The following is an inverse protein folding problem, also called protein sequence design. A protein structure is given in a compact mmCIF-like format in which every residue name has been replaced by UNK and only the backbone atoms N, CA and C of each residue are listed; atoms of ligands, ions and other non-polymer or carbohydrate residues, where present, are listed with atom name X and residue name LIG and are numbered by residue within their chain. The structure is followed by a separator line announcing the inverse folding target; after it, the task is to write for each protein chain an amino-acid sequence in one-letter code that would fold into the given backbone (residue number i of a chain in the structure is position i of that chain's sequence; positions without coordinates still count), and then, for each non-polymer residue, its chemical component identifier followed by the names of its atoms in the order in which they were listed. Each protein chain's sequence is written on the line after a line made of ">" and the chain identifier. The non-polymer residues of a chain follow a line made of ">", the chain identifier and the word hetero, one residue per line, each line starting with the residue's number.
data_IF_166049841825
#
_entry.id   IF_166049841825
#
_cell.length_a   1.000
_cell.length_b   1.000
_cell.length_c   1.000
_cell.angle_alpha   90.00
_cell.angle_beta   90.00
_cell.angle_gamma   90.00
#
_symmetry.space_group_name_H-M   'P 1'
#
loop_
_entity.id
_entity.type
_entity.pdbx_description
1 polymer ?
#
# COMPACT_ATOMS: atom_id res chain seq x y z
N UNK A 1 33.77 3.06 53.53
CA UNK A 1 33.55 2.29 53.24
C UNK A 1 33.49 1.32 54.02
N UNK A 2 32.92 0.79 54.30
CA UNK A 2 33.01 -1.32 54.55
C UNK A 2 31.56 -1.48 53.68
N UNK A 3 31.35 -2.21 52.66
CA UNK A 3 30.46 -2.67 51.90
C UNK A 3 29.32 -4.08 52.47
N UNK A 4 28.57 -3.79 53.68
CA UNK A 4 27.39 -5.06 53.59
C UNK A 4 27.53 -5.80 52.60
N UNK A 5 27.98 -7.04 52.42
CA UNK A 5 28.21 -8.03 51.17
C UNK A 5 26.67 -8.80 51.32
N UNK A 6 25.98 -8.68 50.70
CA UNK A 6 24.61 -9.63 50.22
C UNK A 6 25.01 -11.33 49.97
N UNK A 7 24.15 -12.24 50.84
CA UNK A 7 24.55 -13.44 50.98
C UNK A 7 24.01 -13.54 49.36
N UNK A 8 24.96 -14.96 48.75
CA UNK A 8 24.55 -15.25 47.44
C UNK A 8 22.81 -15.85 47.82
N UNK A 9 22.03 -15.95 46.14
CA UNK A 9 20.96 -17.03 47.00
C UNK A 9 21.40 -18.44 46.03
N UNK A 10 20.63 -19.11 47.10
CA UNK A 10 21.05 -20.70 46.93
C UNK A 10 20.80 -21.53 45.40
N UNK A 11 21.30 -22.05 45.52
CA UNK A 11 22.20 -23.51 44.69
C UNK A 11 20.34 -23.91 44.10
N UNK A 12 20.38 -23.30 42.69
CA UNK A 12 19.02 -24.14 41.72
C UNK A 12 19.76 -25.13 41.20
N UNK A 13 20.04 -26.43 41.34
CA UNK A 13 20.58 -27.60 40.60
C UNK A 13 20.71 -27.31 38.92
N UNK A 14 21.79 -27.72 38.78
CA UNK A 14 22.02 -27.97 37.33
C UNK A 14 20.98 -29.03 36.61
N UNK A 15 20.36 -29.07 35.56
CA UNK A 15 18.84 -29.49 35.73
C UNK A 15 19.23 -31.47 35.00
N UNK A 16 18.21 -32.12 35.69
CA UNK A 16 18.62 -33.24 35.39
C UNK A 16 17.91 -33.38 33.77
N UNK A 17 18.87 -34.72 33.64
CA UNK A 17 18.63 -34.92 31.67
C UNK A 17 16.95 -35.06 31.46
N UNK A 18 16.22 -34.33 30.89
CA UNK A 18 15.05 -34.81 30.51
C UNK A 18 15.20 -35.89 29.68
N UNK A 19 15.10 -37.20 30.06
CA UNK A 19 14.93 -38.59 29.22
C UNK A 19 13.74 -37.67 28.16
N UNK A 20 14.50 -37.59 26.94
CA UNK A 20 14.13 -37.30 25.96
C UNK A 20 12.63 -38.36 25.75
N UNK A 21 11.07 -38.20 25.92
CA UNK A 21 10.02 -39.45 25.60
C UNK A 21 10.33 -39.27 24.55
N UNK A 22 10.26 -40.55 23.48
CA UNK A 22 10.46 -40.47 22.50
C UNK A 22 8.74 -40.46 21.52
N UNK A 23 8.21 -40.12 22.25
CA UNK A 23 6.90 -40.23 21.61
C UNK A 23 6.78 -38.33 21.07
N UNK A 24 7.06 -37.52 22.64
CA UNK A 24 7.17 -36.02 22.15
C UNK A 24 8.12 -35.39 21.15
N UNK A 25 9.38 -36.13 20.98
CA UNK A 25 10.36 -36.35 19.53
C UNK A 25 9.42 -36.68 18.30
N UNK A 26 8.58 -37.86 18.46
CA UNK A 26 8.07 -38.02 17.16
C UNK A 26 7.19 -37.19 16.82
N UNK A 27 6.45 -36.50 17.80
CA UNK A 27 5.59 -35.57 18.08
C UNK A 27 5.54 -34.03 17.26
N UNK A 28 7.00 -33.47 17.81
CA UNK A 28 8.06 -33.18 17.22
C UNK A 28 8.96 -32.38 15.60
N UNK A 29 8.83 -34.13 15.31
CA UNK A 29 9.39 -34.56 14.28
C UNK A 29 8.66 -33.71 13.36
N UNK A 30 6.73 -34.56 13.76
CA UNK A 30 6.12 -34.43 12.73
C UNK A 30 5.34 -33.11 12.55
N UNK A 31 5.01 -32.23 13.84
CA UNK A 31 5.22 -31.19 13.64
C UNK A 31 5.78 -30.23 12.94
N UNK A 32 7.58 -30.73 12.62
CA UNK A 32 8.40 -29.51 11.97
C UNK A 32 8.41 -30.02 10.44
N UNK A 33 8.15 -31.03 10.20
CA UNK A 33 7.55 -31.61 8.80
C UNK A 33 6.55 -31.34 8.19
N UNK A 34 5.00 -31.10 9.03
CA UNK A 34 4.10 -30.06 9.08
C UNK A 34 4.41 -28.71 8.48
N UNK A 35 5.10 -28.41 9.16
CA UNK A 35 5.81 -26.67 9.00
C UNK A 35 6.63 -26.56 7.74
N UNK A 36 7.27 -27.31 7.27
CA UNK A 36 8.02 -27.02 6.34
C UNK A 36 7.24 -27.63 4.73
N UNK A 37 6.47 -28.84 5.05
CA UNK A 37 5.91 -29.41 4.26
C UNK A 37 5.11 -29.57 3.40
N UNK A 38 4.08 -28.69 4.27
CA UNK A 38 2.03 -28.70 3.97
C UNK A 38 2.39 -27.42 3.63
N UNK A 39 1.51 -27.25 2.03
CA UNK A 39 1.29 -26.12 1.37
C UNK A 39 1.10 -24.84 2.33
N UNK A 40 0.49 -25.33 3.32
CA UNK A 40 -0.53 -24.14 3.59
C UNK A 40 -0.30 -23.80 5.22
N UNK A 41 0.88 -24.59 6.12
CA UNK A 41 0.96 -24.24 7.56
C UNK A 41 2.30 -23.64 8.09
N UNK A 42 2.98 -22.54 7.01
CA UNK A 42 3.95 -21.15 7.06
C UNK A 42 3.51 -20.62 6.09
N UNK A 43 2.48 -20.03 6.06
CA UNK A 43 2.24 -19.34 4.74
C UNK A 43 3.39 -18.15 5.28
N UNK A 44 4.03 -17.52 4.29
CA UNK A 44 5.02 -16.93 4.37
C UNK A 44 4.76 -15.65 4.30
N UNK A 45 4.62 -14.71 4.77
CA UNK A 45 4.32 -13.21 4.78
C UNK A 45 4.00 -13.63 3.60
N UNK A 46 2.54 -13.00 3.14
CA UNK A 46 2.10 -13.17 1.94
C UNK A 46 2.97 -11.59 1.61
N UNK A 47 4.26 -11.76 1.14
CA UNK A 47 4.80 -11.21 0.72
C UNK A 47 5.04 -10.34 -0.52
N UNK A 48 3.47 -9.28 -0.18
CA UNK A 48 2.71 -8.44 -0.72
C UNK A 48 3.46 -8.20 -2.08
N UNK A 49 3.54 -8.67 -2.89
CA UNK A 49 3.96 -8.98 -4.10
C UNK A 49 4.71 -7.32 -4.69
N UNK A 50 5.52 -7.07 -3.76
CA UNK A 50 6.24 -5.94 -3.91
C UNK A 50 5.43 -4.82 -4.95
N UNK A 51 4.37 -4.32 -4.57
CA UNK A 51 3.74 -3.62 -5.80
C UNK A 51 4.28 -2.39 -5.43
N UNK A 52 5.21 -2.17 -6.89
CA UNK A 52 5.49 -1.06 -6.66
C UNK A 52 5.05 -0.07 -7.19
N UNK A 53 4.40 0.77 -5.78
CA UNK A 53 3.56 2.00 -5.98
C UNK A 53 4.23 3.00 -6.32
N UNK A 54 4.51 3.01 -7.79
CA UNK A 54 5.40 4.85 -8.05
C UNK A 54 4.00 5.83 -7.46
N UNK A 55 2.73 5.71 -7.78
CA UNK A 55 1.78 6.89 -7.54
C UNK A 55 0.71 6.54 -6.50
N UNK A 56 0.36 6.98 -5.41
CA UNK A 56 -0.04 6.56 -5.06
C UNK A 56 -1.37 7.67 -4.26
N UNK A 57 -2.52 7.74 -3.93
CA UNK A 57 -3.47 8.81 -3.50
C UNK A 57 -3.55 8.59 -2.01
N UNK A 58 -2.93 9.83 -1.06
CA UNK A 58 -2.51 9.65 0.03
C UNK A 58 -4.31 9.36 0.71
N UNK A 59 -4.09 8.11 1.93
CA UNK A 59 -5.49 7.72 2.84
C UNK A 59 -5.91 8.92 3.33
N UNK A 60 -5.41 10.49 3.75
CA UNK A 60 -5.91 11.39 4.24
C UNK A 60 -5.98 12.81 3.61
N UNK A 61 -5.54 12.00 2.46
CA UNK A 61 -5.85 13.41 1.30
C UNK A 61 -6.82 14.26 1.63
N UNK A 62 -7.25 15.41 1.57
CA UNK A 62 -7.78 16.57 1.42
C UNK A 62 -8.51 16.38 0.14
N UNK A 63 -10.26 16.17 0.48
CA UNK A 63 -11.20 15.49 -0.92
C UNK A 63 -10.85 16.92 -2.23
N UNK A 64 -11.35 18.28 -0.88
CA UNK A 64 -11.12 19.21 -1.92
C UNK A 64 -9.73 19.75 -2.37
N UNK A 65 -8.68 19.14 -2.08
CA UNK A 65 -7.21 19.71 -2.78
C UNK A 65 -7.15 18.51 -3.42
N UNK A 66 -7.95 17.59 -3.42
CA UNK A 66 -7.32 16.52 -4.47
C UNK A 66 -8.30 16.99 -5.87
N UNK A 67 -9.87 16.62 -5.47
CA UNK A 67 -10.53 17.21 -6.86
C UNK A 67 -9.69 18.60 -7.48
N UNK A 68 -9.09 19.51 -7.04
CA UNK A 68 -8.17 20.68 -6.85
C UNK A 68 -6.98 20.22 -7.74
N UNK A 69 -6.59 19.79 -7.69
CA UNK A 69 -5.23 18.68 -8.13
C UNK A 69 -5.90 17.78 -9.50
N UNK A 70 -6.89 16.96 -9.56
CA UNK A 70 -7.73 16.25 -10.54
C UNK A 70 -7.84 17.11 -11.79
N UNK A 71 -8.61 17.98 -11.58
CA UNK A 71 -9.02 19.43 -12.55
C UNK A 71 -7.92 20.06 -12.95
N UNK A 72 -6.75 20.44 -12.05
CA UNK A 72 -5.64 21.00 -13.42
C UNK A 72 -4.53 19.94 -13.78
N UNK A 73 -4.91 18.56 -13.69
CA UNK A 73 -4.35 17.50 -13.94
C UNK A 73 -5.52 17.13 -15.54
N UNK A 74 -6.53 17.47 -15.49
CA UNK A 74 -7.18 17.97 -16.83
C UNK A 74 -7.32 18.37 -17.41
N UNK A 75 -7.20 19.95 -17.31
CA UNK A 75 -6.97 21.24 -18.42
C UNK A 75 -5.50 21.07 -18.56
N UNK A 76 -4.12 20.69 -17.76
CA UNK A 76 -3.07 20.12 -18.45
C UNK A 76 -3.08 19.20 -19.55
N UNK A 77 -3.78 17.82 -19.57
CA UNK A 77 -3.97 16.96 -20.46
C UNK A 77 -4.33 17.34 -21.64
N UNK A 78 -6.01 18.30 -21.30
CA UNK A 78 -6.64 19.44 -22.29
C UNK A 78 -5.65 20.38 -23.09
N UNK A 79 -4.42 20.85 -22.94
CA UNK A 79 -3.53 21.63 -23.55
C UNK A 79 -3.32 20.99 -24.15
N UNK A 80 -2.16 19.78 -23.80
CA UNK A 80 -1.67 19.20 -24.33
C UNK A 80 -1.67 18.48 -25.51
N UNK A 81 -2.90 17.97 -25.77
CA UNK A 81 -3.91 17.76 -26.81
C UNK A 81 -4.22 18.47 -27.36
N UNK A 82 -4.32 19.86 -27.51
CA UNK A 82 -4.29 20.64 -28.09
C UNK A 82 -3.15 20.92 -28.70
N UNK A 83 -2.20 21.42 -28.15
CA UNK A 83 -0.49 21.13 -28.88
C UNK A 83 -0.72 20.40 -29.85
N UNK A 84 -0.50 18.76 -29.28
CA UNK A 84 -0.77 18.04 -30.09
C UNK A 84 -1.23 18.01 -31.23
N UNK A 85 -2.74 18.64 -31.37
CA UNK A 85 -3.33 18.74 -32.44
C UNK A 85 -3.44 19.86 -33.40
N UNK A 86 -2.33 20.70 -33.07
CA UNK A 86 -1.66 21.55 -33.95
C UNK A 86 -0.92 20.89 -35.32
N UNK A 87 -0.11 20.13 -34.89
CA UNK A 87 0.90 19.17 -35.15
C UNK A 87 0.31 18.05 -36.43
N UNK A 88 -1.26 17.98 -35.85
CA UNK A 88 -1.90 16.51 -36.56
C UNK A 88 -2.50 17.62 -37.83
N UNK A 89 -2.82 16.69 -38.87
CA UNK A 89 -3.97 16.76 -39.92
C UNK A 89 -4.98 15.58 -40.35
N UNK A 90 -5.86 16.02 -40.89
CA UNK A 90 -6.88 14.82 -40.99
C UNK A 90 -7.66 14.22 -40.18
N UNK A 91 -7.74 12.46 -40.08
CA UNK A 91 -8.66 12.07 -39.02
C UNK A 91 -7.33 11.87 -37.77
N UNK A 92 -6.35 12.04 -37.68
CA UNK A 92 -5.75 11.85 -36.29
C UNK A 92 -5.92 12.61 -35.75
N UNK A 93 -5.94 14.18 -36.54
CA UNK A 93 -6.14 15.68 -35.83
C UNK A 93 -7.63 15.41 -35.17
N UNK A 94 -8.82 15.18 -36.17
CA UNK A 94 -10.20 14.86 -35.26
C UNK A 94 -10.29 13.81 -34.42
N UNK A 95 -9.05 12.99 -34.53
CA UNK A 95 -8.88 11.79 -33.04
C UNK A 95 -8.62 12.49 -32.04
N UNK A 96 -7.15 13.47 -31.98
CA UNK A 96 -6.74 14.78 -31.05
C UNK A 96 -7.96 15.67 -30.31
N UNK A 97 -8.98 16.31 -31.33
CA UNK A 97 -9.41 17.18 -30.62
C UNK A 97 -11.36 16.35 -30.28
N UNK A 98 -11.31 15.27 -30.62
CA UNK A 98 -12.44 14.21 -29.67
C UNK A 98 -11.88 13.84 -28.37
N UNK A 99 -10.68 13.51 -28.17
CA UNK A 99 -10.40 13.29 -26.83
C UNK A 99 -10.14 14.00 -26.29
N UNK A 100 -9.89 15.61 -26.89
CA UNK A 100 -10.23 17.11 -26.14
C UNK A 100 -11.26 17.27 -25.43
N UNK A 101 -11.99 17.13 -26.37
CA UNK A 101 -14.02 17.43 -25.90
C UNK A 101 -14.35 16.03 -24.83
N UNK A 102 -13.92 15.03 -24.38
CA UNK A 102 -14.18 14.47 -23.52
C UNK A 102 -13.47 14.90 -21.85
N UNK A 103 -12.22 15.18 -22.77
CA UNK A 103 -11.42 15.85 -21.39
C UNK A 103 -12.49 17.04 -21.05
N UNK A 104 -12.71 17.83 -21.87
CA UNK A 104 -13.88 19.00 -21.34
C UNK A 104 -14.54 18.67 -20.56
N UNK A 105 -15.68 17.78 -21.06
CA UNK A 105 -16.18 17.06 -20.31
C UNK A 105 -16.43 16.71 -18.72
N UNK A 106 -15.05 15.98 -18.78
CA UNK A 106 -14.88 15.45 -17.28
C UNK A 106 -14.46 17.11 -16.32
N UNK A 107 -13.50 18.08 -16.85
CA UNK A 107 -13.16 18.79 -16.20
C UNK A 107 -14.72 19.89 -16.01
N UNK A 108 -15.87 20.33 -16.88
CA UNK A 108 -17.09 20.19 -16.31
C UNK A 108 -18.00 19.48 -15.61
N UNK A 109 -17.59 18.23 -14.95
CA UNK A 109 -17.93 17.41 -14.10
C UNK A 109 -17.37 17.47 -12.59
N UNK A 110 -15.85 17.65 -13.04
CA UNK A 110 -15.39 18.54 -11.69
C UNK A 110 -15.25 19.88 -11.01
N UNK A 111 -15.45 20.63 -11.95
CA UNK A 111 -15.87 22.05 -11.69
C UNK A 111 -17.22 22.02 -10.68
N UNK A 112 -18.35 21.02 -11.41
CA UNK A 112 -19.48 20.79 -10.26
C UNK A 112 -19.29 20.21 -8.96
N UNK A 113 -18.31 19.34 -8.69
CA UNK A 113 -17.80 18.56 -7.78
C UNK A 113 -16.97 19.81 -6.56
N UNK A 114 -16.36 20.23 -7.09
CA UNK A 114 -15.58 21.65 -6.37
C UNK A 114 -16.87 22.71 -5.66
N UNK A 115 -17.38 23.24 -7.02
CA UNK A 115 -18.92 23.94 -6.47
C UNK A 115 -19.69 23.21 -5.09
N UNK A 116 -19.85 22.20 -5.30
CA UNK A 116 -20.80 21.03 -4.10
C UNK A 116 -19.88 21.19 -2.81
N UNK A 117 -18.30 20.96 -2.72
CA UNK A 117 -17.96 21.14 -2.15
C UNK A 117 -17.68 22.45 -1.33
N UNK A 118 -17.33 23.18 -1.86
CA UNK A 118 -16.73 24.49 -1.27
C UNK A 118 -18.43 25.03 -0.25
N UNK A 119 -19.88 24.73 -0.93
CA UNK A 119 -21.22 25.09 -0.50
C UNK A 119 -21.13 23.80 0.92
N UNK A 120 -20.87 23.04 0.93
CA UNK A 120 -20.90 22.07 2.35
C UNK A 120 -20.06 22.56 3.51
N UNK A 121 -18.91 23.33 2.74
CA UNK A 121 -17.86 24.10 3.97
C UNK A 121 -18.28 25.24 4.40
N UNK A 122 -19.42 25.97 3.73
CA UNK A 122 -19.82 27.47 4.70
C UNK A 122 -21.07 27.33 5.24
#
# INVERSE_FOLDING_TARGET
>A
MIKPTPNPPHTGSQPPHETLDPGKLDEAAQRALDYYLKPNNGQPDQKTAKHLDYFIVAPDADPEGMLAHTYETFCSVSTLILDLSEDLEGAPRNLALAIHQMGEMGVLLLERMLDNEAKVQR
#
